data_IF_085979200190
#
_entry.id   IF_085979200190
#
_cell.length_a   1.000
_cell.length_b   1.000
_cell.length_c   1.000
_cell.angle_alpha   90.00
_cell.angle_beta   90.00
_cell.angle_gamma   90.00
#
_symmetry.space_group_name_H-M   'P 1'
#
loop_
_entity.id
_entity.type
_entity.pdbx_description
1 polymer ?
#
# COMPACT_ATOMS: atom_id res chain seq x y z
N UNK A 1 -28.81 3.70 3.49
CA UNK A 1 -28.26 3.48 4.41
C UNK A 1 -27.67 4.60 4.84
N UNK A 2 -28.18 5.12 5.64
CA UNK A 2 -27.91 6.46 6.39
C UNK A 2 -26.90 6.67 7.51
N UNK A 3 -26.30 5.07 7.59
CA UNK A 3 -25.29 5.03 8.94
C UNK A 3 -23.89 5.52 8.33
N UNK A 4 -23.68 5.39 7.17
CA UNK A 4 -22.44 5.27 6.89
C UNK A 4 -21.98 6.90 6.49
N UNK A 5 -23.20 8.12 6.42
CA UNK A 5 -23.34 8.93 5.59
C UNK A 5 -23.81 10.01 7.99
N UNK A 6 -23.51 9.13 8.93
CA UNK A 6 -23.71 9.80 10.06
C UNK A 6 -22.74 10.90 10.46
N UNK A 7 -23.32 11.57 11.17
CA UNK A 7 -22.83 12.68 11.61
C UNK A 7 -21.72 11.89 13.14
N UNK A 8 -22.09 11.33 13.70
CA UNK A 8 -20.93 10.01 14.65
C UNK A 8 -20.66 9.47 14.15
N UNK A 9 -19.37 9.33 15.09
CA UNK A 9 -18.04 8.49 14.23
C UNK A 9 -18.46 7.27 14.86
N UNK A 10 -18.89 6.72 15.98
CA UNK A 10 -19.53 5.43 15.95
C UNK A 10 -20.41 4.60 15.42
N UNK A 11 -21.13 5.83 14.68
CA UNK A 11 -22.33 5.39 13.77
C UNK A 11 -21.88 4.65 12.44
N UNK A 12 -20.81 5.12 12.14
CA UNK A 12 -19.87 5.15 10.92
C UNK A 12 -19.49 3.80 10.79
N UNK A 13 -18.49 3.49 12.27
CA UNK A 13 -17.46 2.90 12.51
C UNK A 13 -18.70 1.00 12.61
N UNK A 14 -20.14 1.36 12.75
CA UNK A 14 -20.92 0.07 13.24
C UNK A 14 -21.45 -0.64 11.81
N UNK A 15 -21.49 1.07 10.64
CA UNK A 15 -21.98 0.86 9.48
C UNK A 15 -20.90 -0.18 9.11
N UNK A 16 -19.90 0.51 9.04
CA UNK A 16 -18.83 -0.25 7.62
C UNK A 16 -18.61 -1.55 8.65
N UNK A 17 -18.38 -2.09 9.95
CA UNK A 17 -18.21 -3.25 10.19
C UNK A 17 -19.76 -3.65 9.47
N UNK A 18 -21.05 -3.44 9.62
CA UNK A 18 -22.16 -4.28 9.16
C UNK A 18 -22.23 -4.16 7.66
N UNK A 19 -21.78 -3.62 7.29
CA UNK A 19 -21.16 -4.13 5.62
C UNK A 19 -20.33 -5.15 5.16
N UNK A 20 -18.99 -4.71 6.18
CA UNK A 20 -18.04 -6.08 6.41
C UNK A 20 -18.90 -7.30 6.51
N UNK A 21 -19.86 -7.47 7.30
CA UNK A 21 -20.55 -8.97 7.57
C UNK A 21 -21.55 -9.46 6.68
N UNK A 22 -22.48 -7.88 5.55
CA UNK A 22 -23.13 -8.12 4.49
C UNK A 22 -22.24 -9.37 3.61
N UNK A 23 -21.14 -8.35 3.38
CA UNK A 23 -20.15 -8.96 2.66
C UNK A 23 -19.86 -10.35 2.67
N UNK A 24 -19.65 -10.66 3.87
CA UNK A 24 -19.31 -12.33 4.02
C UNK A 24 -20.38 -13.10 3.67
N UNK A 25 -21.97 -12.68 3.79
CA UNK A 25 -22.89 -13.13 4.06
C UNK A 25 -23.29 -13.53 2.11
N UNK A 26 -23.19 -11.99 1.38
CA UNK A 26 -23.77 -11.88 -0.01
C UNK A 26 -22.81 -10.44 -0.28
N UNK A 27 -21.77 -10.90 -1.05
CA UNK A 27 -20.72 -9.99 -1.84
C UNK A 27 -21.60 -9.77 -2.95
N UNK A 28 -22.03 -10.12 -3.67
CA UNK A 28 -23.23 -9.07 -5.01
C UNK A 28 -23.63 -8.03 -4.53
N UNK A 29 -25.00 -8.53 -3.15
CA UNK A 29 -25.37 -7.72 -2.77
C UNK A 29 -24.61 -6.24 -2.36
N UNK A 30 -23.65 -6.46 -1.83
CA UNK A 30 -22.78 -5.16 -1.68
C UNK A 30 -22.35 -4.46 -2.79
N UNK A 31 -21.97 -5.56 -3.29
CA UNK A 31 -21.30 -5.30 -5.15
C UNK A 31 -22.53 -3.93 -5.28
N UNK A 32 -23.30 -5.27 -6.27
CA UNK A 32 -24.41 -4.30 -7.37
C UNK A 32 -24.94 -2.97 -6.48
N UNK A 33 -24.99 -2.74 -5.18
CA UNK A 33 -25.74 -1.81 -4.11
C UNK A 33 -25.12 -0.18 -4.26
N UNK A 34 -23.50 -0.27 -4.66
CA UNK A 34 -22.11 1.07 -4.57
C UNK A 34 -21.85 1.20 -3.48
N UNK A 35 -22.54 0.37 -2.21
CA UNK A 35 -21.83 0.34 -1.06
C UNK A 35 -20.26 0.49 -0.98
N UNK A 36 -19.65 -0.44 -1.64
CA UNK A 36 -17.86 0.03 -1.72
C UNK A 36 -17.88 1.46 -1.99
N UNK A 37 -18.07 1.74 -2.76
CA UNK A 37 -17.35 3.42 -3.47
C UNK A 37 -17.68 4.03 -1.94
N UNK A 38 -19.01 4.37 -1.47
CA UNK A 38 -19.28 5.22 -0.15
C UNK A 38 -18.20 4.54 0.33
N UNK A 39 -18.03 2.98 0.79
CA UNK A 39 -16.72 2.48 1.83
C UNK A 39 -15.24 3.40 1.72
N UNK A 40 -15.29 3.44 0.07
CA UNK A 40 -14.10 4.32 -0.59
C UNK A 40 -13.98 5.30 -0.10
N UNK A 41 -15.29 6.27 -0.49
CA UNK A 41 -15.24 7.59 -0.02
C UNK A 41 -14.90 8.04 1.44
N UNK A 42 -15.62 7.04 2.22
CA UNK A 42 -14.92 7.47 3.50
C UNK A 42 -13.35 7.18 3.91
N UNK A 43 -13.40 5.99 3.57
CA UNK A 43 -11.58 6.06 3.30
C UNK A 43 -10.78 7.04 3.32
N UNK A 44 -10.89 7.88 2.30
CA UNK A 44 -10.18 8.63 2.16
C UNK A 44 -10.57 9.98 3.13
N UNK A 45 -11.96 10.38 3.17
CA UNK A 45 -12.17 11.95 3.74
C UNK A 45 -12.96 11.51 5.10
N UNK A 46 -12.56 10.49 5.97
CA UNK A 46 -13.38 10.55 7.23
C UNK A 46 -12.31 11.15 8.05
N UNK A 47 -12.71 11.90 9.08
CA UNK A 47 -11.45 12.03 9.43
C UNK A 47 -11.15 11.19 11.23
N UNK A 48 -12.10 10.30 11.62
CA UNK A 48 -11.83 9.41 12.44
C UNK A 48 -10.74 8.37 11.81
N UNK A 49 -9.81 8.09 12.51
CA UNK A 49 -8.54 6.76 12.53
C UNK A 49 -9.34 5.31 11.87
N UNK A 50 -10.51 5.54 13.11
CA UNK A 50 -11.09 3.95 13.38
C UNK A 50 -11.95 3.53 12.56
N UNK A 51 -12.83 4.61 11.79
CA UNK A 51 -13.45 4.20 10.55
C UNK A 51 -12.50 4.05 9.47
N UNK A 52 -11.60 5.03 9.22
CA UNK A 52 -10.54 4.59 8.25
C UNK A 52 -10.20 3.35 8.30
N UNK A 53 -9.49 2.80 9.31
CA UNK A 53 -8.73 1.33 9.74
C UNK A 53 -10.32 0.19 9.23
N UNK A 54 -11.54 0.54 10.41
CA UNK A 54 -12.76 -0.44 9.50
C UNK A 54 -12.89 -0.57 8.14
N UNK A 55 -12.87 0.77 7.38
CA UNK A 55 -13.33 0.49 5.85
C UNK A 55 -11.74 0.54 5.13
N UNK A 56 -10.71 0.04 5.73
CA UNK A 56 -9.19 -0.50 4.91
C UNK A 56 -9.27 -1.87 4.95
N UNK A 57 -10.26 -2.15 6.26
CA UNK A 57 -10.56 -3.98 6.49
C UNK A 57 -11.70 -4.15 5.52
N UNK A 58 -12.63 -3.64 5.29
CA UNK A 58 -13.41 -3.95 4.21
C UNK A 58 -13.24 -4.05 2.12
N UNK A 59 -12.10 -2.94 2.16
CA UNK A 59 -11.76 -2.71 0.61
C UNK A 59 -10.83 -4.06 0.44
N UNK A 60 -9.77 -4.35 1.69
CA UNK A 60 -9.34 -5.34 1.67
C UNK A 60 -9.54 -6.95 1.17
N UNK A 61 -11.33 -6.98 1.62
CA UNK A 61 -11.64 -8.22 1.17
C UNK A 61 -12.18 -7.85 -0.29
N UNK A 62 -12.77 -6.73 -0.38
CA UNK A 62 -13.21 -6.60 -2.37
C UNK A 62 -11.91 -6.55 -2.79
N UNK A 63 -10.92 -6.16 -2.40
CA UNK A 63 -9.87 -6.05 -3.66
C UNK A 63 -8.09 -6.61 -3.20
N UNK A 64 -7.77 -7.24 -3.84
CA UNK A 64 -6.48 -7.64 -3.70
C UNK A 64 -5.54 -6.34 -3.28
N UNK A 65 -4.51 -6.97 -2.29
CA UNK A 65 -3.90 -5.64 -1.31
C UNK A 65 -3.05 -5.20 -2.37
N UNK A 66 -2.51 -6.28 -3.39
CA UNK A 66 -1.71 -5.77 -4.14
C UNK A 66 -1.71 -4.71 -5.29
N UNK A 67 -3.74 -4.93 -5.70
CA UNK A 67 -4.21 -3.29 -6.61
C UNK A 67 -4.32 -2.17 -5.46
N UNK A 68 -4.44 -2.48 -4.53
CA UNK A 68 -5.41 -1.67 -3.61
C UNK A 68 -3.15 -0.32 -2.85
N UNK A 69 -2.26 -1.52 -2.87
CA UNK A 69 -1.02 -1.03 -2.91
C UNK A 69 -0.29 -0.36 -4.05
N UNK A 70 -0.67 -1.03 -5.01
CA UNK A 70 -0.19 -0.09 -6.49
C UNK A 70 -0.70 1.11 -7.15
N UNK A 71 -1.68 2.14 -5.84
CA UNK A 71 -2.12 3.43 -6.23
C UNK A 71 -0.96 4.25 -4.81
N UNK A 72 0.04 4.88 -5.74
CA UNK A 72 0.70 5.46 -4.75
C UNK A 72 0.16 6.66 -3.92
N UNK A 73 -1.12 7.23 -4.21
CA UNK A 73 -1.65 8.22 -3.24
C UNK A 73 -2.54 7.43 -2.40
N UNK A 74 -2.99 6.16 -2.51
CA UNK A 74 -3.36 5.60 -1.28
C UNK A 74 -2.58 5.26 -0.40
N UNK A 75 -1.86 4.39 -0.83
CA UNK A 75 -0.64 4.46 0.48
C UNK A 75 0.14 5.09 0.98
N UNK A 76 0.48 6.61 0.38
CA UNK A 76 0.90 7.67 1.02
C UNK A 76 0.07 8.60 1.80
N UNK A 77 -1.52 8.54 1.59
CA UNK A 77 -2.37 8.88 2.25
C UNK A 77 -2.60 8.25 3.87
N UNK A 78 -2.50 6.50 3.42
CA UNK A 78 -2.40 6.09 4.75
C UNK A 78 -0.97 5.98 5.78
N UNK A 79 0.17 6.19 5.22
CA UNK A 79 1.22 6.34 5.93
C UNK A 79 1.21 7.68 6.18
N UNK A 80 1.25 8.81 6.02
CA UNK A 80 0.94 9.93 6.85
C UNK A 80 0.22 10.20 7.72
N UNK A 81 -0.74 9.39 7.96
CA UNK A 81 -1.87 9.22 9.16
C UNK A 81 -1.57 8.27 9.98
N UNK A 82 -0.53 7.22 9.45
CA UNK A 82 0.02 6.12 10.44
C UNK A 82 0.09 6.22 11.86
N UNK A 83 0.24 7.11 12.24
CA UNK A 83 0.45 7.65 13.91
C UNK A 83 -0.62 7.95 14.65
N UNK A 84 -1.80 7.98 13.86
CA UNK A 84 -3.25 8.19 14.11
C UNK A 84 -3.94 6.91 14.62
N UNK A 85 -3.65 5.76 13.92
CA UNK A 85 -3.98 4.30 14.06
C UNK A 85 -3.66 3.64 15.29
N UNK A 86 -4.82 2.98 15.69
CA UNK A 86 -4.16 1.75 17.04
C UNK A 86 -3.20 0.80 16.49
N UNK A 87 -2.12 0.49 17.15
CA UNK A 87 -1.05 -0.50 16.59
C UNK A 87 -2.02 -1.36 15.55
N UNK A 88 -3.36 -2.31 15.93
CA UNK A 88 -3.59 -3.36 15.41
C UNK A 88 -3.82 -2.43 13.41
N UNK A 89 -4.12 -1.63 13.79
CA UNK A 89 -4.94 -0.49 11.95
C UNK A 89 -3.77 -0.48 11.40
N UNK A 90 -2.64 -0.27 11.86
CA UNK A 90 -0.60 0.05 11.73
C UNK A 90 0.01 -1.00 11.15
N UNK A 91 -0.51 -2.44 11.78
CA UNK A 91 0.48 -3.79 10.99
C UNK A 91 -0.91 -3.88 10.15
N UNK A 92 -2.27 -3.74 10.03
CA UNK A 92 -2.73 -3.82 8.71
C UNK A 92 -2.37 -2.98 7.43
N UNK A 93 -2.15 -1.40 7.71
CA UNK A 93 -1.71 -0.91 6.88
C UNK A 93 -0.02 -1.05 6.23
N UNK A 94 0.78 -1.97 7.41
CA UNK A 94 2.48 -2.23 6.92
C UNK A 94 1.99 -3.42 5.96
N UNK A 95 1.07 -3.98 6.53
CA UNK A 95 1.13 -5.20 5.88
C UNK A 95 0.46 -4.92 3.77
N UNK A 96 -0.31 -3.82 4.10
CA UNK A 96 -0.60 -2.98 2.74
C UNK A 96 0.49 -2.54 2.12
N UNK A 97 1.41 -1.87 2.47
CA UNK A 97 2.57 -1.34 2.73
C UNK A 97 3.56 -2.42 1.56
N UNK A 98 3.63 -3.11 2.26
CA UNK A 98 4.63 -4.41 2.06
C UNK A 98 4.19 -5.45 0.79
N UNK A 99 3.33 -4.61 -0.01
CA UNK A 99 2.88 -4.97 -1.62
C UNK A 99 3.01 -4.03 -2.44
N UNK A 100 3.67 -2.92 -1.96
CA UNK A 100 3.80 -1.62 -2.43
C UNK A 100 5.56 -1.62 -3.34
N UNK A 101 5.47 -1.63 -4.67
CA UNK A 101 6.61 -1.43 -5.36
C UNK A 101 6.93 -0.05 -5.56
N UNK A 102 7.58 0.84 -5.24
CA UNK A 102 7.79 1.60 -5.56
C UNK A 102 8.89 1.86 -7.05
N UNK A 103 8.53 3.25 -7.48
CA UNK A 103 9.31 3.09 -8.82
C UNK A 103 10.87 4.00 -9.16
N UNK A 104 11.01 4.43 -7.89
CA UNK A 104 12.48 5.13 -8.37
C UNK A 104 13.31 4.79 -6.11
N UNK A 105 14.35 5.23 -6.31
CA UNK A 105 15.33 5.20 -5.13
C UNK A 105 15.00 6.05 -3.88
N UNK A 106 14.49 7.51 -4.55
CA UNK A 106 14.09 8.68 -3.57
C UNK A 106 12.68 8.06 -2.90
N UNK A 107 11.45 7.61 -3.25
CA UNK A 107 10.54 7.14 -2.94
C UNK A 107 10.61 6.02 -1.79
N UNK A 108 11.64 5.05 -2.44
CA UNK A 108 12.19 4.36 -0.60
C UNK A 108 12.74 4.84 -0.19
N UNK A 109 13.51 5.81 -0.19
CA UNK A 109 13.84 6.37 1.04
C UNK A 109 12.74 7.13 2.01
N UNK A 110 12.28 7.97 0.88
CA UNK A 110 10.87 8.61 1.70
C UNK A 110 10.23 7.66 2.55
N UNK A 111 9.78 6.72 2.37
CA UNK A 111 8.92 5.35 2.91
C UNK A 111 10.06 5.08 4.41
N UNK A 112 11.11 4.58 3.75
CA UNK A 112 11.96 4.22 4.93
C UNK A 112 11.79 5.30 5.75
N UNK A 113 12.31 6.20 5.50
CA UNK A 113 12.25 7.83 7.24
C UNK A 113 11.20 7.35 7.66
N UNK A 114 9.93 7.31 7.13
CA UNK A 114 8.17 7.41 7.62
C UNK A 114 8.50 6.18 8.47
N UNK A 115 8.88 5.33 8.05
CA UNK A 115 8.43 4.01 9.02
C UNK A 115 9.76 3.91 9.83
N UNK A 116 10.63 4.48 9.78
CA UNK A 116 11.97 4.42 11.06
C UNK A 116 11.25 4.52 12.35
N UNK A 117 10.69 5.61 11.98
CA UNK A 117 10.17 5.52 13.99
C UNK A 117 9.00 4.12 14.48
N UNK A 118 8.79 3.96 13.42
CA UNK A 118 7.50 2.01 14.33
C UNK A 118 8.60 0.92 14.09
N UNK A 119 10.21 1.18 14.05
CA UNK A 119 11.10 0.09 14.24
C UNK A 119 11.17 0.26 16.14
N UNK A 120 10.86 1.06 16.86
CA UNK A 120 10.96 1.14 18.20
C UNK A 120 10.14 1.38 18.91
N UNK A 121 8.96 0.52 18.38
CA UNK A 121 8.09 0.36 18.70
C UNK A 121 7.90 -0.62 19.70
N UNK A 122 6.77 -0.51 21.21
CA UNK A 122 6.19 -2.03 22.16
C UNK A 122 5.83 -2.73 21.69
N UNK A 123 4.98 -2.66 20.60
CA UNK A 123 4.09 -3.96 20.38
C UNK A 123 5.28 -4.61 18.84
N UNK A 124 5.65 -5.64 19.58
CA UNK A 124 6.19 -7.02 18.71
C UNK A 124 5.68 -6.94 17.07
N UNK A 125 4.65 -7.08 17.24
CA UNK A 125 3.78 -7.30 15.93
C UNK A 125 4.03 -6.24 14.81
N UNK A 126 3.96 -4.74 15.26
CA UNK A 126 4.29 -3.60 14.73
C UNK A 126 5.84 -3.73 14.30
N UNK A 127 6.50 -3.95 14.94
CA UNK A 127 7.94 -4.35 14.92
C UNK A 127 7.97 -5.17 13.61
N UNK A 128 8.12 -6.09 14.01
CA UNK A 128 8.17 -7.26 12.85
C UNK A 128 7.50 -6.95 11.00
N UNK A 129 6.19 -6.40 11.08
CA UNK A 129 5.65 -6.00 10.27
C UNK A 129 6.22 -4.74 9.48
N UNK A 130 7.02 -3.82 10.38
CA UNK A 130 7.72 -3.03 9.72
C UNK A 130 9.44 -3.65 8.88
N UNK A 131 9.79 -4.14 9.93
CA UNK A 131 11.20 -5.14 9.24
C UNK A 131 11.02 -5.54 7.89
N UNK A 132 9.33 -6.20 8.00
CA UNK A 132 9.35 -6.77 6.85
C UNK A 132 8.93 -5.80 5.65
N UNK A 133 8.66 -5.09 5.80
CA UNK A 133 7.95 -3.70 4.81
C UNK A 133 9.65 -3.30 4.38
N UNK A 134 10.80 -2.99 5.27
CA UNK A 134 12.00 -2.61 4.98
C UNK A 134 12.83 -3.62 4.36
N UNK A 135 12.45 -5.13 4.71
CA UNK A 135 13.45 -6.41 4.21
C UNK A 135 12.82 -6.70 2.58
N UNK A 136 11.83 -6.23 2.18
CA UNK A 136 11.00 -6.18 0.94
C UNK A 136 11.44 -4.86 -0.01
N UNK A 137 11.15 -3.80 0.64
CA UNK A 137 11.79 -2.58 -0.30
C UNK A 137 13.07 -2.65 -0.34
N UNK A 138 14.28 -3.32 0.45
CA UNK A 138 15.34 -2.90 0.28
C UNK A 138 15.78 -4.24 -0.84
N UNK A 139 15.47 -5.31 -0.60
CA UNK A 139 15.49 -6.68 -1.48
C UNK A 139 15.60 -5.88 -2.87
N UNK A 140 13.89 -5.19 -3.04
CA UNK A 140 13.74 -5.03 -4.41
C UNK A 140 15.35 -4.31 -4.80
N UNK A 141 15.57 -3.08 -4.31
CA UNK A 141 16.55 -1.89 -4.30
C UNK A 141 17.67 -2.81 -5.47
N UNK A 142 18.39 -4.18 -4.56
CA UNK A 142 19.64 -4.45 -4.97
C UNK A 142 19.29 -5.70 -6.26
N UNK A 143 17.96 -6.13 -6.11
CA UNK A 143 17.72 -6.34 -7.61
C UNK A 143 17.50 -5.61 -8.80
N UNK A 144 17.07 -4.49 -8.24
CA UNK A 144 17.40 -3.13 -9.74
C UNK A 144 18.61 -2.88 -9.86
N UNK A 145 19.15 -2.73 -8.58
CA UNK A 145 20.78 -2.46 -9.10
C UNK A 145 21.70 -3.62 -9.92
N UNK A 146 21.26 -4.77 -9.61
CA UNK A 146 21.73 -5.61 -10.38
C UNK A 146 21.24 -6.15 -11.67
N UNK A 147 19.84 -5.75 -12.20
CA UNK A 147 19.62 -5.76 -13.10
C UNK A 147 19.89 -4.03 -14.30
N UNK A 148 19.93 -3.23 -13.98
CA UNK A 148 20.95 -2.01 -14.29
C UNK A 148 22.12 -2.57 -14.52
N UNK A 149 23.26 -3.14 -13.65
CA UNK A 149 24.65 -3.09 -13.90
C UNK A 149 24.60 -4.18 -14.98
N UNK A 150 23.54 -5.15 -15.55
CA UNK A 150 23.68 -6.02 -16.29
C UNK A 150 22.99 -5.93 -17.64
N UNK A 151 22.47 -4.65 -17.78
CA UNK A 151 21.43 -4.31 -18.90
C UNK A 151 22.78 -3.15 -19.47
N UNK A 152 23.36 -2.10 -18.55
CA UNK A 152 24.48 -1.53 -18.59
C UNK A 152 25.37 -1.85 -20.17
N UNK A 153 25.85 -2.99 -20.19
CA UNK A 153 26.37 -3.93 -20.37
C UNK A 153 26.37 -3.94 -22.22
N UNK A 154 25.83 -3.26 -22.71
CA UNK A 154 25.39 -2.71 -24.36
C UNK A 154 26.27 -1.29 -24.91
N UNK A 155 27.49 -1.43 -24.03
CA UNK A 155 28.74 -0.03 -24.81
C UNK A 155 29.05 -0.38 -26.16
N UNK A 156 28.66 0.28 -27.54
CA UNK A 156 28.76 -0.19 -28.64
C UNK A 156 30.81 -0.08 -28.77
N UNK A 157 31.38 -1.07 -28.71
CA UNK A 157 32.56 -1.50 -29.16
C UNK A 157 32.95 -0.62 -30.76
N UNK A 158 33.50 0.44 -30.91
CA UNK A 158 33.90 1.34 -32.04
C UNK A 158 34.72 0.24 -32.68
N UNK A 159 33.92 -0.07 -33.87
CA UNK A 159 34.46 -0.40 -35.00
C UNK A 159 35.40 0.48 -35.42
N UNK A 160 36.63 0.18 -34.81
CA UNK A 160 37.96 0.93 -35.76
C UNK A 160 38.39 -0.16 -36.64
N UNK A 161 38.05 0.15 -38.37
CA UNK A 161 38.31 -0.43 -39.12
C UNK A 161 39.60 -1.21 -39.43
N UNK A 162 39.69 -2.39 -40.38
CA UNK A 162 40.90 -2.31 -41.65
C UNK A 162 40.08 -3.60 -42.55
N UNK A 163 40.37 -2.95 -43.93
CA UNK A 163 40.85 -3.38 -45.41
C UNK A 163 39.58 -4.78 -45.56
N UNK A 164 39.77 -5.00 -46.73
CA UNK A 164 40.45 -4.27 -48.57
C UNK A 164 39.28 -4.89 -49.21
N UNK A 165 39.17 -4.05 -50.12
CA UNK A 165 39.15 -4.56 -51.62
C UNK A 165 38.34 -5.51 -52.23
N UNK A 166 37.52 -5.59 -53.39
CA UNK A 166 38.21 -5.05 -54.87
C UNK A 166 36.97 -4.94 -55.91
N UNK A 167 36.33 -4.24 -56.47
CA UNK A 167 36.33 -4.62 -58.18
C UNK A 167 35.33 -5.91 -58.34
#
# INVERSE_FOLDING_TARGET
>A
MAGLGDRHPYVRRTAVMGVLKIWHMSPDTVTNSGIVDQVRSLLYQDPDPQVVANCLQMVVQVEPMARLASNKQFVYHLVNRLKDFSEWAQCAVLELVSHYRPSGESEVYDLLNALEDRLGATNSALVVAAIKVFLHMTLDMAATHQQVRRGGAAWPRGGGGAARRRA
#
